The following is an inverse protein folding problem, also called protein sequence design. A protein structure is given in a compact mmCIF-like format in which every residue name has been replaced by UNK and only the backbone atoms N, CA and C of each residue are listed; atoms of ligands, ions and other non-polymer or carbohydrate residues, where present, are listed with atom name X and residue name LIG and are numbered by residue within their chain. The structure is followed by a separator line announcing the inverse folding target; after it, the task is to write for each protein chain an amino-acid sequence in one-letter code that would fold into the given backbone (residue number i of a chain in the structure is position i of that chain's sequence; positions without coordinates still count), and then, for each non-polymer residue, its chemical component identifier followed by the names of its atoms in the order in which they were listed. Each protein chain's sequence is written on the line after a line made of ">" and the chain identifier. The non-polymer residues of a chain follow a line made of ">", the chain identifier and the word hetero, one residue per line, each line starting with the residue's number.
data_IF_354264158445
#
_entry.id   IF_354264158445
#
_cell.length_a   1.000
_cell.length_b   1.000
_cell.length_c   1.000
_cell.angle_alpha   90.00
_cell.angle_beta   90.00
_cell.angle_gamma   90.00
#
_symmetry.space_group_name_H-M   'P 1'
#
loop_
_entity.id
_entity.type
_entity.pdbx_description
1 polymer ?
#
# COMPACT_ATOMS: atom_id res chain seq x y z
N UNK A 1 -20.34 13.29 15.40
CA UNK A 1 -19.75 12.40 14.40
C UNK A 1 -20.63 12.99 13.21
N UNK A 2 -19.23 13.77 12.51
CA UNK A 2 -19.48 14.29 11.23
C UNK A 2 -19.06 13.15 10.18
N UNK A 3 -19.75 13.35 8.90
CA UNK A 3 -20.18 12.15 7.82
C UNK A 3 -21.45 11.59 7.42
N UNK A 4 -21.59 11.13 6.24
CA UNK A 4 -22.57 10.59 5.59
C UNK A 4 -22.88 8.96 6.20
N UNK A 5 -24.03 8.39 6.08
CA UNK A 5 -24.04 7.14 6.89
C UNK A 5 -24.76 6.26 6.03
N UNK A 6 -24.68 4.89 5.87
CA UNK A 6 -25.04 4.16 5.11
C UNK A 6 -26.50 3.65 5.53
N UNK A 7 -27.95 3.73 4.51
CA UNK A 7 -29.25 4.03 5.50
C UNK A 7 -29.56 2.46 5.98
N UNK A 8 -28.40 1.38 5.68
CA UNK A 8 -28.82 -0.04 6.10
C UNK A 8 -28.47 -0.40 7.81
N UNK A 9 -27.04 0.17 7.66
CA UNK A 9 -26.37 -0.23 8.97
C UNK A 9 -25.27 1.19 9.34
N UNK A 10 -26.37 2.21 9.16
CA UNK A 10 -25.62 3.28 9.91
C UNK A 10 -23.84 3.17 9.85
N UNK A 11 -23.32 2.86 9.25
CA UNK A 11 -21.87 2.62 9.64
C UNK A 11 -21.44 3.85 8.62
N UNK A 12 -20.72 4.75 8.84
CA UNK A 12 -19.67 5.99 8.45
C UNK A 12 -19.42 5.24 6.88
N UNK A 13 -20.09 6.34 5.87
CA UNK A 13 -19.95 5.71 4.36
C UNK A 13 -19.07 7.35 3.61
N UNK A 14 -18.42 7.51 2.85
CA UNK A 14 -18.12 8.27 1.62
C UNK A 14 -19.35 8.20 1.08
N UNK A 15 -19.33 9.97 0.79
CA UNK A 15 -20.37 10.37 -0.10
C UNK A 15 -20.35 10.48 -1.22
N UNK A 16 -19.40 9.83 -1.85
CA UNK A 16 -19.29 9.23 -3.27
C UNK A 16 -18.66 7.68 -3.87
N UNK A 17 -18.88 7.21 -2.43
CA UNK A 17 -19.37 5.62 -2.25
C UNK A 17 -20.36 5.10 -3.34
N UNK A 18 -20.00 4.50 -3.92
CA UNK A 18 -20.89 3.11 -4.49
C UNK A 18 -21.78 1.86 -4.02
N UNK A 19 -20.77 1.35 -3.15
CA UNK A 19 -21.29 0.54 -2.01
C UNK A 19 -20.98 0.55 -0.51
N UNK A 20 -21.63 0.31 0.33
CA UNK A 20 -21.42 0.36 1.82
C UNK A 20 -20.34 -0.84 2.21
N UNK A 21 -18.83 -0.41 2.40
CA UNK A 21 -18.22 -1.34 2.73
C UNK A 21 -18.55 -2.69 3.72
N UNK A 22 -19.00 -1.96 4.98
CA UNK A 22 -19.61 -2.52 6.26
C UNK A 22 -20.72 -3.80 5.97
N UNK A 23 -21.60 -3.64 5.05
CA UNK A 23 -22.98 -4.49 4.95
C UNK A 23 -23.04 -5.02 3.42
N UNK A 24 -22.43 -4.27 2.57
CA UNK A 24 -22.32 -4.25 1.29
C UNK A 24 -23.69 -4.00 0.49
N UNK A 25 -24.44 -2.84 0.66
CA UNK A 25 -25.37 -1.71 0.29
C UNK A 25 -24.91 -1.21 -0.92
N UNK A 26 -25.46 -1.16 -1.77
CA UNK A 26 -25.56 -0.26 -2.79
C UNK A 26 -26.12 1.07 -3.02
N UNK A 27 -25.24 2.13 -2.67
CA UNK A 27 -25.58 3.37 -2.39
C UNK A 27 -25.30 3.90 -3.56
N UNK A 28 -25.86 3.44 -4.82
CA UNK A 28 -26.46 4.24 -6.06
C UNK A 28 -28.16 3.97 -6.19
N UNK A 29 -28.72 3.18 -5.96
CA UNK A 29 -29.99 2.62 -5.53
C UNK A 29 -30.93 3.74 -4.42
N UNK A 30 -29.99 3.40 -2.90
CA UNK A 30 -30.34 4.25 -2.06
C UNK A 30 -29.23 4.78 -1.78
N UNK A 31 -29.00 6.25 -1.58
CA UNK A 31 -28.35 6.97 -1.54
C UNK A 31 -27.04 6.97 0.40
N UNK A 32 -26.27 7.73 0.46
CA UNK A 32 -25.93 8.20 1.74
C UNK A 32 -27.43 8.69 2.28
N UNK A 33 -27.18 8.54 3.76
CA UNK A 33 -28.27 9.89 4.19
C UNK A 33 -27.65 10.08 5.69
N UNK A 34 -27.82 11.65 5.56
CA UNK A 34 -27.08 12.81 6.91
C UNK A 34 -27.58 11.99 8.54
N UNK A 35 -26.44 12.71 8.79
CA UNK A 35 -26.81 12.44 10.75
C UNK A 35 -28.27 12.86 11.04
N UNK A 36 -28.87 13.48 10.12
CA UNK A 36 -30.21 13.85 10.37
C UNK A 36 -31.34 13.29 9.56
N UNK A 37 -30.69 11.98 9.26
CA UNK A 37 -31.10 11.07 8.34
C UNK A 37 -32.36 11.25 6.98
N UNK A 38 -31.41 12.61 6.10
CA UNK A 38 -31.75 13.07 4.97
C UNK A 38 -31.24 12.35 4.00
N UNK A 39 -31.41 12.01 3.03
CA UNK A 39 -30.89 11.31 1.44
C UNK A 39 -29.96 12.89 1.08
N UNK A 40 -28.55 11.85 0.82
CA UNK A 40 -27.76 13.07 0.14
C UNK A 40 -28.16 13.64 -1.32
N UNK A 41 -28.17 12.59 -2.10
CA UNK A 41 -29.03 12.61 -2.93
C UNK A 41 -29.81 13.95 -3.75
N UNK A 42 -31.30 13.59 -2.77
CA UNK A 42 -32.21 14.62 -2.71
C UNK A 42 -31.54 15.80 -1.81
N UNK A 43 -31.02 15.86 -0.80
CA UNK A 43 -30.30 17.74 -0.88
C UNK A 43 -29.60 18.10 -1.79
N UNK A 44 -28.51 16.98 -2.75
CA UNK A 44 -28.03 17.86 -3.62
C UNK A 44 -28.82 18.39 -4.64
N UNK A 45 -29.88 17.18 -4.47
CA UNK A 45 -30.69 17.93 -6.47
C UNK A 45 -31.62 19.33 -5.30
N UNK A 46 -31.93 19.44 -4.42
CA UNK A 46 -32.76 20.51 -3.80
C UNK A 46 -31.52 21.92 -3.97
N UNK A 47 -30.62 21.60 -3.75
CA UNK A 47 -29.15 22.77 -3.75
C UNK A 47 -29.33 23.34 -4.84
N UNK A 48 -29.34 22.25 -6.20
CA UNK A 48 -28.82 22.40 -7.85
C UNK A 48 -30.05 23.21 -8.09
N UNK A 49 -30.99 23.05 -7.82
CA UNK A 49 -32.60 23.82 -8.12
C UNK A 49 -33.04 25.27 -7.36
N UNK A 50 -32.24 25.39 -6.39
CA UNK A 50 -32.35 26.77 -5.77
C UNK A 50 -31.90 27.78 -6.53
N UNK A 51 -32.61 28.90 -7.52
CA UNK A 51 -31.88 30.10 -8.17
C UNK A 51 -31.76 31.18 -7.21
N UNK A 52 -31.79 31.16 -6.27
CA UNK A 52 -31.55 32.27 -5.33
C UNK A 52 -29.79 32.23 -4.89
N UNK A 53 -29.19 31.16 -5.20
CA UNK A 53 -27.61 30.70 -5.13
C UNK A 53 -26.79 31.13 -6.12
N UNK A 54 -25.97 31.49 -6.49
CA UNK A 54 -24.93 31.21 -7.60
C UNK A 54 -24.12 30.01 -7.33
N UNK A 55 -23.51 29.22 -8.67
CA UNK A 55 -22.92 28.06 -8.39
C UNK A 55 -21.83 28.22 -7.54
N UNK A 56 -21.18 29.02 -7.23
CA UNK A 56 -20.08 28.46 -6.32
C UNK A 56 -20.77 28.49 -4.75
N UNK A 57 -22.00 28.87 -4.44
CA UNK A 57 -22.96 28.83 -2.79
C UNK A 57 -23.26 27.51 -3.10
N UNK A 58 -23.74 27.01 -3.70
CA UNK A 58 -24.40 25.58 -4.77
C UNK A 58 -22.82 24.82 -4.10
N UNK A 59 -21.88 24.65 -4.81
CA UNK A 59 -21.30 23.60 -4.63
C UNK A 59 -20.77 23.28 -2.98
N UNK A 60 -20.32 25.04 -2.10
CA UNK A 60 -20.17 25.00 -0.73
C UNK A 60 -20.90 24.26 -0.07
N UNK A 61 -22.04 24.52 -0.36
CA UNK A 61 -23.33 23.97 0.28
C UNK A 61 -23.10 22.16 0.31
N UNK A 62 -23.26 22.00 -1.01
CA UNK A 62 -23.32 20.85 -1.75
C UNK A 62 -21.83 19.86 -0.73
N UNK A 63 -20.99 20.68 -0.68
CA UNK A 63 -19.57 19.97 0.36
C UNK A 63 -19.69 20.02 1.73
N UNK A 64 -20.03 20.82 2.08
CA UNK A 64 -20.96 21.23 3.41
C UNK A 64 -21.57 20.08 3.90
N UNK A 65 -22.26 19.45 3.36
CA UNK A 65 -23.90 18.46 3.55
C UNK A 65 -22.92 17.09 3.16
N UNK A 66 -21.30 17.01 1.91
CA UNK A 66 -21.17 15.56 1.73
C UNK A 66 -20.08 15.58 3.22
N UNK A 67 -19.66 16.77 3.77
CA UNK A 67 -18.85 16.44 5.06
C UNK A 67 -19.52 16.27 6.39
N UNK A 68 -20.95 16.03 6.11
CA UNK A 68 -22.11 15.64 7.39
C UNK A 68 -22.42 16.76 8.26
N UNK A 69 -22.24 17.90 7.72
CA UNK A 69 -23.10 18.98 7.99
C UNK A 69 -24.67 18.99 8.17
N UNK A 70 -25.11 19.48 9.11
CA UNK A 70 -26.59 19.31 9.48
C UNK A 70 -27.50 20.13 8.56
N UNK A 71 -28.24 19.66 7.41
CA UNK A 71 -29.17 20.43 6.33
C UNK A 71 -30.08 21.20 7.36
N UNK A 72 -30.72 21.08 8.56
CA UNK A 72 -31.61 21.69 9.13
C UNK A 72 -30.93 22.78 9.20
N UNK A 73 -29.67 23.12 9.83
CA UNK A 73 -28.96 24.45 10.11
C UNK A 73 -28.33 25.08 8.93
N UNK A 74 -28.05 24.44 8.09
CA UNK A 74 -28.03 25.08 6.60
C UNK A 74 -29.30 25.67 5.73
N UNK A 75 -30.46 25.26 6.16
CA UNK A 75 -31.08 25.92 5.60
C UNK A 75 -31.95 24.90 4.76
N UNK A 76 -31.58 23.66 4.37
CA UNK A 76 -31.64 23.22 3.15
C UNK A 76 -32.74 22.19 3.16
N UNK A 77 -33.43 21.87 4.51
CA UNK A 77 -34.20 21.03 4.84
C UNK A 77 -35.12 21.41 6.21
N UNK A 78 -36.71 21.41 6.06
CA UNK A 78 -37.46 21.79 7.23
C UNK A 78 -36.98 20.74 8.16
N UNK A 79 -36.76 21.29 9.66
CA UNK A 79 -36.96 20.36 10.84
C UNK A 79 -38.77 19.46 11.02
N UNK A 80 -37.95 18.05 10.82
CA UNK A 80 -39.38 17.33 11.13
C UNK A 80 -39.83 18.07 12.79
N UNK A 81 -41.10 18.34 13.57
CA UNK A 81 -41.68 18.88 14.72
C UNK A 81 -41.08 18.27 16.09
N UNK A 82 -39.93 18.79 16.15
CA UNK A 82 -39.66 19.35 18.05
C UNK A 82 -39.57 18.07 19.25
N UNK A 83 -38.54 18.01 19.83
CA UNK A 83 -37.75 19.28 20.78
C UNK A 83 -36.51 19.63 20.80
N UNK A 84 -35.94 20.87 21.13
CA UNK A 84 -34.92 21.38 22.20
C UNK A 84 -33.75 20.58 22.05
N UNK A 85 -32.42 21.73 21.99
CA UNK A 85 -31.54 21.92 22.67
C UNK A 85 -30.32 20.59 22.94
N UNK A 86 -29.19 21.17 22.46
CA UNK A 86 -28.00 20.91 22.53
C UNK A 86 -26.51 21.40 22.03
N UNK A 87 -26.47 22.72 22.52
CA UNK A 87 -24.69 23.25 22.53
C UNK A 87 -24.17 22.13 23.12
N UNK A 88 -22.88 21.86 22.21
CA UNK A 88 -21.46 21.24 22.70
C UNK A 88 -20.45 21.57 22.00
N UNK A 89 -20.00 22.64 22.35
CA UNK A 89 -18.04 22.96 21.78
C UNK A 89 -17.24 21.38 21.87
N UNK A 90 -16.94 21.31 20.96
CA UNK A 90 -15.29 20.39 21.70
C UNK A 90 -14.08 21.03 20.72
N UNK A 91 -13.41 21.28 21.44
CA UNK A 91 -11.86 21.62 21.31
C UNK A 91 -11.21 20.74 20.30
N UNK A 92 -10.39 21.26 19.27
CA UNK A 92 -9.27 20.28 18.48
C UNK A 92 -8.19 19.79 19.25
N UNK A 93 -8.87 18.50 19.55
CA UNK A 93 -7.41 17.23 19.98
C UNK A 93 -6.60 17.41 18.89
N UNK A 94 -5.58 17.48 18.79
CA UNK A 94 -4.46 17.34 18.22
C UNK A 94 -4.12 15.56 17.78
N UNK A 95 -4.19 15.54 16.67
CA UNK A 95 -3.88 14.39 16.30
C UNK A 95 -2.37 13.75 16.95
N UNK A 96 -2.67 12.89 17.47
CA UNK A 96 -1.26 12.51 17.96
C UNK A 96 -0.61 11.93 16.72
N UNK A 97 0.44 11.27 16.51
CA UNK A 97 1.24 10.49 15.36
C UNK A 97 0.89 9.26 15.78
N UNK A 98 0.30 8.74 15.11
CA UNK A 98 -0.39 7.16 15.19
C UNK A 98 0.78 6.27 14.58
N UNK A 99 1.91 6.13 15.75
CA UNK A 99 2.42 5.14 15.48
C UNK A 99 1.70 4.05 14.98
N UNK A 100 1.39 3.22 14.11
CA UNK A 100 0.67 1.87 13.42
C UNK A 100 1.64 0.85 13.92
N UNK A 101 1.77 0.31 14.90
CA UNK A 101 2.73 -1.21 15.85
C UNK A 101 1.79 -1.98 15.04
N UNK A 102 1.74 -2.78 14.11
CA UNK A 102 1.55 -4.37 13.87
C UNK A 102 1.20 -5.10 15.03
N UNK A 103 -0.04 -5.22 15.56
CA UNK A 103 -0.13 -6.35 16.72
C UNK A 103 -0.20 -7.88 16.33
N UNK A 104 -0.12 -8.89 17.33
CA UNK A 104 -0.21 -9.84 17.15
C UNK A 104 -1.63 -10.52 16.75
N UNK A 105 -2.19 -11.35 16.21
CA UNK A 105 -3.81 -11.73 16.31
C UNK A 105 -4.62 -11.93 17.49
N UNK A 106 -4.96 -11.20 17.57
CA UNK A 106 -6.23 -11.70 18.72
C UNK A 106 -6.62 -12.81 19.08
N UNK A 107 -6.26 -13.43 19.98
CA UNK A 107 -6.36 -15.06 20.73
C UNK A 107 -5.02 -15.96 19.94
N UNK A 108 -4.09 -15.54 19.39
CA UNK A 108 -3.08 -16.27 19.13
C UNK A 108 -2.85 -17.27 17.63
N UNK A 109 -1.65 -17.75 17.30
CA UNK A 109 -1.95 -18.09 16.16
C UNK A 109 -2.78 -19.04 15.92
N UNK A 110 -3.21 -19.67 14.48
CA UNK A 110 -3.91 -20.76 14.08
C UNK A 110 -5.31 -20.51 14.69
N UNK A 111 -5.82 -19.38 15.28
CA UNK A 111 -7.09 -19.12 15.72
C UNK A 111 -8.07 -18.58 14.54
N UNK A 112 -7.92 -17.95 13.78
CA UNK A 112 -8.36 -17.08 12.34
C UNK A 112 -8.74 -18.52 11.30
N UNK A 113 -10.34 -18.42 11.51
CA UNK A 113 -10.87 -19.62 10.73
C UNK A 113 -10.30 -19.34 8.90
N UNK A 114 -10.39 -17.94 8.39
CA UNK A 114 -9.72 -17.53 7.34
C UNK A 114 -8.55 -17.82 6.40
N UNK A 115 -7.55 -17.60 7.91
CA UNK A 115 -5.99 -18.20 7.58
C UNK A 115 -6.39 -19.55 7.61
N UNK A 116 -6.76 -20.60 8.53
CA UNK A 116 -7.09 -22.10 8.01
C UNK A 116 -7.43 -22.32 6.84
N UNK A 117 -8.84 -21.65 6.72
CA UNK A 117 -9.07 -22.08 5.26
C UNK A 117 -8.31 -21.75 4.18
N UNK A 118 -7.73 -20.94 3.74
CA UNK A 118 -6.92 -20.53 3.01
C UNK A 118 -5.51 -21.50 2.82
N UNK A 119 -4.87 -21.86 4.17
CA UNK A 119 -3.84 -22.21 4.29
C UNK A 119 -4.05 -24.33 3.36
N UNK A 120 -5.46 -24.58 4.31
CA UNK A 120 -6.21 -25.91 3.77
C UNK A 120 -6.59 -25.95 2.29
N UNK A 121 -6.76 -25.35 1.79
CA UNK A 121 -7.14 -24.78 -0.05
C UNK A 121 -5.54 -25.13 -0.55
N UNK A 122 -4.78 -24.68 -0.21
CA UNK A 122 -3.31 -25.17 -0.77
C UNK A 122 -2.87 -26.17 -0.67
N UNK A 123 -2.88 -26.81 0.51
CA UNK A 123 -2.27 -27.85 0.87
C UNK A 123 -3.06 -28.77 1.08
N UNK A 124 -4.37 -29.11 1.01
CA UNK A 124 -5.39 -30.12 1.18
C UNK A 124 -4.96 -31.37 0.55
N UNK A 125 -3.86 -31.40 -0.62
CA UNK A 125 -3.14 -32.77 -1.45
C UNK A 125 -1.48 -32.57 -0.86
N UNK A 126 -1.18 -31.74 -0.36
CA UNK A 126 0.08 -32.14 0.66
C UNK A 126 0.44 -33.33 1.44
N UNK A 127 1.59 -33.53 1.26
CA UNK A 127 1.89 -34.47 2.45
C UNK A 127 2.24 -34.44 3.89
N UNK A 128 2.66 -33.06 4.24
CA UNK A 128 2.49 -32.49 4.91
C UNK A 128 1.14 -32.26 5.99
N UNK A 129 0.19 -31.86 5.13
CA UNK A 129 -1.49 -31.70 6.15
C UNK A 129 -1.53 -33.44 5.83
N UNK A 130 -1.17 -34.24 5.00
CA UNK A 130 -1.42 -36.11 5.87
C UNK A 130 -1.46 -36.33 7.11
N UNK A 131 0.13 -35.43 7.46
CA UNK A 131 1.21 -35.63 8.68
C UNK A 131 0.05 -34.72 9.79
N UNK A 132 -0.56 -33.39 9.64
CA UNK A 132 -1.06 -32.74 10.41
C UNK A 132 -2.01 -33.60 10.68
N UNK A 133 -3.62 -34.44 9.96
CA UNK A 133 -4.71 -34.41 10.20
C UNK A 133 -4.20 -36.10 10.83
N UNK A 134 -3.63 -37.08 10.53
CA UNK A 134 -3.38 -37.84 11.44
C UNK A 134 -2.56 -37.49 12.72
N UNK A 135 -1.98 -36.55 12.91
CA UNK A 135 -1.33 -35.98 14.13
C UNK A 135 0.45 -36.02 14.54
N UNK A 136 0.62 -36.60 13.35
CA UNK A 136 2.32 -36.67 13.39
C UNK A 136 2.96 -35.27 13.77
N UNK A 137 2.45 -34.01 13.09
CA UNK A 137 2.56 -32.50 12.67
C UNK A 137 1.90 -32.28 14.29
N UNK A 138 2.13 -31.70 14.93
CA UNK A 138 1.59 -30.65 15.96
C UNK A 138 1.46 -29.12 16.10
N UNK A 139 0.58 -28.74 15.08
CA UNK A 139 0.71 -27.25 14.98
C UNK A 139 0.52 -26.27 15.93
N UNK A 140 0.07 -27.08 17.44
CA UNK A 140 -0.57 -26.05 18.12
C UNK A 140 0.79 -26.56 19.59
N UNK A 141 1.98 -26.68 19.29
CA UNK A 141 2.97 -27.45 19.88
C UNK A 141 3.47 -25.97 20.17
N UNK A 142 4.36 -25.58 21.19
CA UNK A 142 5.18 -24.88 21.69
C UNK A 142 6.15 -24.24 20.74
N UNK A 143 6.91 -25.40 19.84
CA UNK A 143 7.48 -24.92 19.31
C UNK A 143 7.28 -24.47 17.69
N UNK A 144 5.96 -24.48 16.94
CA UNK A 144 5.13 -24.08 16.14
C UNK A 144 4.57 -22.94 16.32
N UNK A 145 4.31 -22.65 17.75
CA UNK A 145 4.16 -21.25 18.13
C UNK A 145 5.85 -20.17 17.93
N UNK A 146 6.47 -20.67 18.73
CA UNK A 146 7.33 -20.54 18.98
C UNK A 146 8.05 -19.19 17.20
N UNK A 147 8.36 -20.46 16.64
CA UNK A 147 8.13 -20.43 14.92
C UNK A 147 7.34 -19.35 14.50
N UNK A 148 6.38 -19.19 15.15
CA UNK A 148 5.37 -18.50 14.32
C UNK A 148 5.49 -16.92 14.54
N UNK A 149 5.86 -16.73 16.06
CA UNK A 149 6.66 -15.37 16.71
C UNK A 149 7.77 -14.98 16.23
N UNK A 150 8.69 -15.52 16.11
CA UNK A 150 10.13 -15.47 15.06
C UNK A 150 8.95 -14.64 13.70
N UNK A 151 8.69 -15.68 12.75
CA UNK A 151 8.07 -15.11 11.42
C UNK A 151 7.41 -13.52 11.89
N UNK A 152 6.37 -13.61 12.82
CA UNK A 152 5.67 -12.08 12.80
C UNK A 152 6.66 -11.03 13.23
N UNK A 153 7.79 -11.39 14.33
CA UNK A 153 8.70 -10.52 14.37
C UNK A 153 9.68 -9.82 13.13
N UNK A 154 9.94 -11.09 12.55
CA UNK A 154 10.31 -10.64 10.97
C UNK A 154 9.68 -9.77 10.14
N UNK A 155 8.50 -10.09 9.89
CA UNK A 155 7.42 -9.14 8.72
C UNK A 155 7.36 -7.58 10.10
N UNK A 156 7.17 -7.57 11.16
CA UNK A 156 6.85 -6.56 12.01
C UNK A 156 7.80 -5.64 11.60
N UNK A 157 9.11 -6.02 11.49
CA UNK A 157 10.29 -5.28 11.63
C UNK A 157 10.42 -4.44 10.15
N UNK A 158 10.25 -5.22 9.43
CA UNK A 158 10.09 -5.10 7.81
C UNK A 158 8.84 -4.05 7.75
N UNK A 159 7.87 -4.17 8.03
CA UNK A 159 6.49 -3.22 8.29
C UNK A 159 7.08 -1.78 9.01
N UNK A 160 7.98 -1.66 10.14
CA UNK A 160 8.34 -0.77 10.71
C UNK A 160 9.18 0.21 9.74
N UNK A 161 9.95 -0.57 9.10
CA UNK A 161 11.06 0.16 8.25
C UNK A 161 10.14 0.84 7.27
N UNK A 162 8.96 0.29 6.52
CA UNK A 162 8.33 0.70 5.57
C UNK A 162 7.19 1.93 6.37
N UNK A 163 7.15 1.80 7.13
CA UNK A 163 6.48 3.01 8.03
C UNK A 163 7.58 4.47 8.17
N UNK A 164 9.33 3.70 7.97
CA UNK A 164 9.29 5.30 8.29
C UNK A 164 10.75 4.97 9.98
N UNK A 165 10.74 3.62 10.42
CA UNK A 165 11.95 3.78 11.53
C UNK A 165 13.20 2.82 10.83
N UNK A 166 14.43 3.29 11.23
CA UNK A 166 15.65 3.14 11.19
C UNK A 166 16.40 2.10 12.47
N UNK A 167 15.83 2.31 13.20
CA UNK A 167 16.06 1.65 14.11
C UNK A 167 16.52 -0.10 13.91
N UNK A 168 18.11 -1.18 13.91
CA UNK A 168 17.94 -1.64 14.17
C UNK A 168 18.52 -2.16 11.87
N UNK A 169 17.64 -1.23 11.31
CA UNK A 169 17.90 -1.33 10.20
C UNK A 169 19.00 -1.36 9.21
N UNK A 170 19.53 -1.83 8.53
CA UNK A 170 20.83 -1.92 7.46
C UNK A 170 20.28 -1.09 6.48
N UNK A 171 20.79 0.40 6.25
CA UNK A 171 20.34 1.27 5.41
C UNK A 171 20.83 0.96 3.80
N UNK A 172 21.93 -0.39 3.69
CA UNK A 172 22.21 -0.89 2.69
C UNK A 172 21.19 -1.68 2.02
N UNK A 173 21.15 -2.79 3.05
CA UNK A 173 20.02 -3.32 2.57
C UNK A 173 18.24 -3.27 2.86
N UNK A 174 18.02 -2.57 3.59
CA UNK A 174 16.55 -1.74 3.26
C UNK A 174 16.10 -1.02 1.90
N UNK A 175 17.29 -0.76 1.25
CA UNK A 175 17.11 0.81 0.06
C UNK A 175 15.79 -0.44 -0.92
N UNK A 176 15.76 -1.42 -0.68
CA UNK A 176 14.35 -1.83 -2.03
C UNK A 176 13.08 -1.91 -0.89
N UNK A 177 13.39 -1.33 0.08
CA UNK A 177 11.78 -1.18 1.01
C UNK A 177 11.47 0.07 0.73
N UNK A 178 10.31 -0.26 0.38
CA UNK A 178 9.59 1.32 -0.18
C UNK A 178 8.94 1.58 0.80
N UNK A 179 9.31 3.18 1.17
CA UNK A 179 8.78 4.10 2.06
C UNK A 179 7.00 4.30 1.89
N UNK A 180 6.29 3.86 3.14
CA UNK A 180 4.59 3.80 3.12
C UNK A 180 4.03 5.07 3.79
N UNK A 181 5.10 5.87 4.78
CA UNK A 181 4.59 7.37 4.89
C UNK A 181 4.32 7.86 3.92
N UNK A 182 2.88 8.73 4.12
CA UNK A 182 2.65 9.91 3.45
C UNK A 182 3.66 11.13 3.29
N UNK A 183 3.50 11.76 2.26
CA UNK A 183 4.33 12.88 2.22
C UNK A 183 3.81 13.68 3.33
N UNK A 184 4.65 14.51 4.48
CA UNK A 184 4.25 15.96 5.45
C UNK A 184 3.71 16.68 4.60
N UNK A 185 3.80 16.68 3.16
CA UNK A 185 3.64 18.34 2.42
C UNK A 185 2.73 17.96 1.41
N UNK A 186 1.81 19.24 1.36
CA UNK A 186 0.82 18.63 0.26
C UNK A 186 1.22 18.70 -0.91
N UNK A 187 1.90 19.16 -1.37
CA UNK A 187 2.95 19.56 -2.86
C UNK A 187 4.02 18.77 -3.04
N UNK A 188 4.32 18.50 -4.20
CA UNK A 188 5.45 17.68 -5.05
C UNK A 188 6.32 18.74 -4.95
N UNK A 189 7.66 18.53 -4.00
CA UNK A 189 8.69 19.58 -4.54
C UNK A 189 9.36 19.91 -5.57
N UNK A 190 8.91 19.11 -6.78
CA UNK A 190 9.54 19.24 -8.05
C UNK A 190 8.69 19.52 -8.84
N UNK A 191 7.40 19.63 -8.47
CA UNK A 191 6.53 20.81 -9.20
C UNK A 191 4.87 21.21 -8.53
N UNK A 192 5.12 21.52 -7.57
CA UNK A 192 4.19 22.40 -6.70
C UNK A 192 2.88 21.83 -6.99
N UNK A 193 2.66 20.67 -7.72
CA UNK A 193 1.43 20.10 -7.89
C UNK A 193 0.56 20.00 -6.46
N UNK A 194 -0.65 19.86 -6.07
CA UNK A 194 -1.59 19.26 -5.08
C UNK A 194 -1.73 18.42 -4.94
N UNK A 195 -0.72 17.15 -4.01
CA UNK A 195 -0.48 15.98 -4.11
C UNK A 195 -2.04 15.27 -3.14
N UNK A 196 -2.94 16.26 -2.98
CA UNK A 196 -4.43 15.99 -2.79
C UNK A 196 -5.48 15.75 -3.60
N UNK A 197 -4.85 16.58 -4.47
CA UNK A 197 -6.05 16.67 -5.84
C UNK A 197 -5.59 15.41 -6.95
N UNK A 198 -4.71 14.40 -6.63
CA UNK A 198 -4.28 13.23 -7.36
C UNK A 198 -4.51 12.20 -6.04
N UNK A 199 -5.24 12.21 -4.85
CA UNK A 199 -5.91 11.10 -4.36
C UNK A 199 -6.13 9.92 -4.73
N UNK A 200 -6.91 9.50 -5.75
CA UNK A 200 -6.84 8.52 -6.42
C UNK A 200 -5.54 7.61 -7.29
N UNK A 201 -4.86 8.60 -7.39
CA UNK A 201 -3.52 7.84 -7.92
C UNK A 201 -2.45 7.78 -7.09
N UNK A 202 -2.73 8.63 -5.63
CA UNK A 202 -1.67 8.51 -4.72
C UNK A 202 -1.94 6.55 -3.91
N UNK A 203 -3.56 6.70 -4.11
CA UNK A 203 -4.16 5.68 -3.31
C UNK A 203 -4.02 4.27 -4.48
N UNK A 204 -3.39 4.39 -5.39
CA UNK A 204 -3.55 3.44 -6.72
C UNK A 204 -1.84 3.04 -6.53
N UNK A 205 -0.93 4.59 -6.63
CA UNK A 205 0.48 3.76 -5.81
C UNK A 205 0.91 3.85 -4.96
N UNK A 206 0.12 3.40 -4.12
CA UNK A 206 -0.06 3.55 -2.56
C UNK A 206 -0.27 1.79 -2.22
N UNK A 207 -1.24 1.62 -2.86
CA UNK A 207 -1.63 0.31 -3.28
C UNK A 207 -0.85 -0.50 -3.95
N UNK A 208 -0.22 -0.62 -4.41
CA UNK A 208 0.91 -0.85 -5.70
C UNK A 208 2.25 -1.64 -4.55
N UNK A 209 2.28 0.05 -3.86
CA UNK A 209 4.09 -0.39 -2.95
C UNK A 209 3.48 -0.98 -2.08
N UNK A 210 2.46 -1.28 -1.36
CA UNK A 210 1.58 -1.45 -0.38
C UNK A 210 1.81 -3.24 -0.25
N UNK A 211 1.56 -3.40 -1.26
CA UNK A 211 1.45 -5.00 -2.25
C UNK A 211 3.10 -5.72 -2.12
N UNK A 212 3.74 -4.62 -2.81
CA UNK A 212 5.27 -5.02 -3.00
C UNK A 212 5.71 -5.26 -1.35
N UNK A 213 5.14 -4.22 -0.45
CA UNK A 213 6.20 -4.63 0.93
C UNK A 213 4.99 -5.69 1.73
N UNK A 214 3.97 -5.85 1.79
CA UNK A 214 3.70 -7.10 2.23
C UNK A 214 3.99 -8.47 1.66
N UNK A 215 4.60 -8.90 0.56
CA UNK A 215 5.24 -9.79 -0.75
C UNK A 215 6.69 -9.77 0.52
N UNK A 216 7.80 -8.54 0.66
CA UNK A 216 8.74 -8.82 1.57
C UNK A 216 8.19 -9.12 2.60
N UNK A 217 6.80 -8.75 3.93
CA UNK A 217 7.13 -8.87 5.11
C UNK A 217 6.54 -10.70 5.01
N UNK A 218 6.23 -11.14 4.21
CA UNK A 218 5.80 -12.32 3.82
C UNK A 218 6.75 -13.45 3.95
N UNK A 219 7.49 -12.64 3.13
CA UNK A 219 8.53 -13.52 2.90
C UNK A 219 9.88 -13.54 3.63
N UNK A 220 9.87 -12.75 4.70
CA UNK A 220 10.65 -12.18 6.16
C UNK A 220 10.11 -13.10 6.82
N UNK A 221 8.99 -13.07 7.39
CA UNK A 221 7.56 -13.93 8.18
C UNK A 221 8.34 -15.68 7.91
N UNK A 222 8.09 -16.12 6.94
CA UNK A 222 8.22 -17.27 6.43
C UNK A 222 9.51 -17.68 6.83
N UNK A 223 10.75 -17.15 6.37
CA UNK A 223 11.99 -17.51 6.33
C UNK A 223 12.35 -17.55 7.74
N UNK A 224 11.84 -16.47 8.39
CA UNK A 224 12.16 -16.67 9.93
C UNK A 224 11.56 -17.79 10.73
N UNK A 225 10.12 -17.72 10.78
CA UNK A 225 9.59 -19.10 11.45
C UNK A 225 10.01 -20.46 10.41
N UNK A 226 10.45 -20.43 9.32
CA UNK A 226 11.29 -21.78 8.67
C UNK A 226 12.51 -21.66 9.52
N UNK A 227 13.45 -21.26 9.76
CA UNK A 227 14.36 -21.25 10.50
C UNK A 227 14.95 -21.52 11.49
N UNK A 228 13.61 -21.18 12.52
CA UNK A 228 13.09 -21.78 13.49
C UNK A 228 12.57 -23.24 13.99
N UNK A 229 12.07 -23.37 13.15
CA UNK A 229 11.24 -24.58 12.90
C UNK A 229 12.39 -25.45 12.39
N UNK A 230 13.21 -25.42 11.64
CA UNK A 230 14.26 -26.09 10.89
C UNK A 230 15.24 -26.43 12.38
N UNK A 231 15.64 -24.92 12.72
CA UNK A 231 16.57 -25.42 14.20
C UNK A 231 16.15 -26.38 15.30
N UNK A 232 15.03 -26.51 15.55
CA UNK A 232 14.04 -27.20 16.65
C UNK A 232 14.42 -28.27 15.96
N UNK A 233 14.01 -28.73 15.28
CA UNK A 233 13.64 -30.25 14.04
C UNK A 233 15.74 -30.57 14.25
N UNK A 234 16.65 -30.21 14.27
CA UNK A 234 18.15 -30.39 14.00
C UNK A 234 18.61 -30.91 15.15
N UNK A 235 17.58 -29.62 16.21
CA UNK A 235 18.38 -30.05 17.66
C UNK A 235 17.92 -31.79 18.46
N UNK A 236 16.16 -31.71 18.16
CA UNK A 236 15.90 -32.74 18.33
C UNK A 236 16.72 -34.53 17.34
N UNK A 237 17.14 -34.40 16.06
CA UNK A 237 17.36 -35.19 15.36
C UNK A 237 18.77 -35.37 16.36
N UNK A 238 19.60 -34.19 16.69
CA UNK A 238 21.16 -34.41 17.25
C UNK A 238 21.00 -34.92 18.83
N UNK A 239 19.95 -34.61 18.85
CA UNK A 239 18.95 -35.41 20.59
C UNK A 239 18.67 -36.55 20.99
N UNK A 240 18.57 -37.25 19.37
CA UNK A 240 18.24 -38.59 18.76
C UNK A 240 19.47 -39.43 18.42
N UNK A 241 20.42 -38.86 17.54
CA UNK A 241 21.91 -39.47 17.40
C UNK A 241 22.98 -40.10 18.31
N UNK A 242 22.53 -39.50 19.48
CA UNK A 242 23.60 -39.56 20.69
C UNK A 242 23.21 -40.29 21.58
N UNK A 243 21.83 -40.93 21.30
CA UNK A 243 21.15 -42.03 22.64
C UNK A 243 20.35 -43.29 21.87
N UNK A 244 20.88 -43.71 20.58
CA UNK A 244 20.51 -44.98 20.42
C UNK A 244 20.96 -45.77 21.44
N UNK A 245 19.91 -46.94 21.71
CA UNK A 245 20.29 -47.94 22.91
C UNK A 245 22.01 -48.27 22.68
N UNK A 246 22.67 -48.29 23.38
CA UNK A 246 24.23 -49.26 23.35
C UNK A 246 23.43 -50.25 23.09
N UNK A 247 23.79 -51.26 21.28
CA UNK A 247 23.48 -51.91 21.28
C UNK A 247 24.90 -53.08 21.20
N UNK A 248 24.57 -54.09 22.06
CA UNK A 248 25.97 -54.80 22.57
C UNK A 248 25.68 -55.57 21.14
N UNK A 249 26.97 -55.82 20.66
CA UNK A 249 26.86 -56.03 19.34
C UNK A 249 27.41 -57.87 19.07
N UNK A 250 28.22 -57.79 20.42
CA UNK A 250 28.55 -59.16 21.27
C UNK A 250 27.08 -60.37 21.99
N UNK A 251 25.88 -59.45 22.41
CA UNK A 251 25.13 -60.51 22.53
C UNK A 251 24.12 -60.66 21.75
N UNK A 252 23.88 -59.28 20.45
CA UNK A 252 23.55 -60.04 19.43
C UNK A 252 24.05 -60.53 18.06
N UNK A 253 25.41 -60.81 18.11
CA UNK A 253 26.20 -61.85 17.54
C UNK A 253 26.11 -63.28 18.23
N UNK A 254 25.83 -63.28 19.21
CA UNK A 254 25.93 -64.91 20.08
C UNK A 254 24.28 -65.43 19.88
N UNK A 255 23.38 -64.48 20.03
CA UNK A 255 21.85 -64.80 19.59
C UNK A 255 21.83 -65.60 17.92
N UNK A 256 22.59 -64.47 16.85
CA UNK A 256 22.94 -64.71 16.08
C UNK A 256 23.10 -66.26 15.65
N UNK A 257 24.53 -66.04 15.97
CA UNK A 257 25.17 -67.71 16.27
C UNK A 257 24.47 -68.83 16.75
N UNK A 258 23.56 -68.64 18.32
CA UNK A 258 23.00 -69.47 18.43
C UNK A 258 21.86 -70.02 17.30
N UNK A 259 21.07 -68.73 17.04
CA UNK A 259 20.00 -69.24 15.96
C UNK A 259 20.54 -69.76 14.57
N UNK A 260 21.56 -69.62 13.94
CA UNK A 260 22.29 -70.41 13.01
C UNK A 260 22.50 -71.24 13.20
N UNK A 261 23.44 -71.33 15.00
CA UNK A 261 23.76 -73.09 15.15
C UNK A 261 22.35 -73.68 15.84
N UNK A 262 21.20 -72.63 15.43
CA UNK A 262 19.80 -74.15 15.68
C UNK A 262 19.61 -74.33 14.39
N UNK A 263 19.19 -73.36 13.56
CA UNK A 263 18.84 -73.88 11.90
C UNK A 263 20.15 -74.92 11.19
N UNK A 264 21.31 -74.58 11.25
CA UNK A 264 22.20 -75.81 10.79
C UNK A 264 22.20 -77.11 11.48
N UNK A 265 21.29 -77.27 12.71
CA UNK A 265 21.57 -78.97 13.48
C UNK A 265 19.51 -79.26 12.74
N UNK A 266 18.76 -78.05 12.43
CA UNK A 266 17.43 -78.37 11.57
C UNK A 266 17.82 -78.98 10.05
N UNK A 267 18.98 -78.50 9.33
CA UNK A 267 19.53 -78.04 8.13
C UNK A 267 20.45 -79.57 7.82
N UNK A 268 20.86 -79.98 8.88
CA UNK A 268 21.66 -81.53 8.79
C UNK A 268 20.22 -82.76 8.78
N UNK A 269 19.25 -82.34 8.66
CA UNK A 269 18.48 -83.23 8.50
C UNK A 269 17.68 -83.74 7.19
N UNK A 270 17.79 -83.09 6.40
CA UNK A 270 17.31 -82.94 5.19
C UNK A 270 18.43 -82.81 4.15
N UNK A 271 18.97 -83.82 3.96
CA UNK A 271 19.54 -83.44 2.45
C UNK A 271 18.83 -84.37 2.02
N UNK A 272 18.29 -83.85 -0.03
CA UNK A 272 18.30 -84.18 -0.96
C UNK A 272 17.66 -82.99 -2.28
N UNK A 273 19.02 -83.36 -3.07
CA UNK A 273 18.58 -82.96 -4.87
C UNK A 273 18.22 -81.42 -4.87
N UNK A 274 19.15 -80.79 -5.54
CA UNK A 274 19.84 -80.37 -7.02
C UNK A 274 18.38 -80.16 -8.02
N UNK A 275 19.12 -79.34 -9.54
CA UNK A 275 18.47 -78.38 -9.42
C UNK A 275 17.94 -78.11 -11.11
N UNK A 276 16.84 -77.44 -11.50
CA UNK A 276 16.60 -77.14 -13.05
C UNK A 276 16.96 -75.46 -13.36
N UNK A 277 17.71 -75.80 -14.28
CA UNK A 277 17.77 -74.25 -15.47
C UNK A 277 16.30 -74.37 -16.32
N UNK A 278 16.74 -73.01 -16.75
CA UNK A 278 16.72 -72.70 -18.25
C UNK A 278 16.20 -71.05 -18.52
N UNK A 279 17.29 -70.30 -19.04
CA UNK A 279 17.38 -70.54 -20.70
C UNK A 279 15.85 -69.40 -21.45
N UNK A 280 15.68 -68.42 -22.09
CA UNK A 280 15.87 -68.15 -23.71
C UNK A 280 16.34 -66.50 -23.49
N UNK A 281 16.94 -66.09 -24.88
CA UNK A 281 16.89 -66.10 -26.19
C UNK A 281 16.13 -64.67 -26.49
N UNK A 282 16.97 -63.51 -26.68
CA UNK A 282 17.41 -63.24 -27.65
C UNK A 282 16.36 -62.13 -29.06
N UNK A 283 16.93 -61.64 -29.62
CA UNK A 283 16.69 -61.19 -30.85
C UNK A 283 15.98 -59.35 -30.76
N UNK A 284 16.54 -58.67 -31.05
CA UNK A 284 17.08 -57.62 -32.36
C UNK A 284 16.15 -57.17 -33.17
N UNK A 285 15.90 -55.94 -33.70
CA UNK A 285 15.95 -55.16 -34.96
C UNK A 285 15.96 -53.62 -34.80
N UNK A 286 16.95 -53.19 -35.64
CA UNK A 286 16.59 -52.13 -36.51
C UNK A 286 16.42 -50.48 -36.14
N UNK A 287 16.81 -49.59 -36.39
CA UNK A 287 17.09 -48.31 -37.25
C UNK A 287 16.01 -47.63 -37.63
N UNK A 288 16.16 -46.18 -38.21
CA UNK A 288 15.93 -45.48 -38.77
C UNK A 288 16.08 -44.13 -38.06
N UNK A 289 17.04 -43.18 -38.30
CA UNK A 289 17.48 -41.54 -39.00
C UNK A 289 15.71 -40.99 -38.71
N UNK A 290 16.09 -39.66 -38.43
CA UNK A 290 16.43 -38.42 -39.45
C UNK A 290 15.80 -37.14 -38.56
N UNK A 291 17.05 -36.75 -38.46
CA UNK A 291 17.16 -34.79 -38.52
C UNK A 291 15.73 -34.17 -38.49
N UNK A 292 16.16 -32.63 -37.74
CA UNK A 292 17.11 -31.39 -38.29
C UNK A 292 16.91 -30.44 -37.14
N UNK A 293 17.45 -29.64 -37.15
CA UNK A 293 18.23 -28.83 -35.91
C UNK A 293 16.88 -26.93 -36.41
N UNK A 294 16.84 -26.32 -35.27
CA UNK A 294 16.48 -24.93 -35.49
C UNK A 294 17.45 -23.82 -35.53
N UNK A 295 17.27 -23.16 -36.53
CA UNK A 295 17.98 -22.00 -36.94
C UNK A 295 17.56 -20.62 -36.21
N UNK A 296 18.61 -19.87 -35.28
CA UNK A 296 18.44 -18.59 -34.99
C UNK A 296 18.32 -17.63 -35.85
N UNK A 297 17.63 -16.41 -35.14
CA UNK A 297 17.07 -15.20 -36.10
C UNK A 297 17.66 -14.08 -35.16
N UNK A 298 18.53 -12.79 -35.72
CA UNK A 298 18.77 -11.80 -35.97
C UNK A 298 18.64 -10.64 -36.96
N UNK A 299 18.22 -9.38 -36.76
CA UNK A 299 18.77 -8.51 -37.69
C UNK A 299 17.42 -7.30 -38.31
N UNK A 300 16.88 -6.42 -37.60
CA UNK A 300 16.91 -4.76 -38.53
C UNK A 300 16.64 -4.63 -39.42
N UNK A 301 16.23 -3.56 -39.57
CA UNK A 301 16.20 -2.38 -40.99
C UNK A 301 14.83 -1.49 -40.78
N UNK A 302 15.10 -0.51 -40.68
CA UNK A 302 15.00 0.92 -41.26
C UNK A 302 13.83 1.68 -41.82
N UNK A 303 12.82 2.67 -41.40
CA UNK A 303 12.36 3.37 -41.90
C UNK A 303 12.50 4.60 -41.90
N UNK A 304 12.37 5.89 -43.17
CA UNK A 304 13.28 7.21 -43.51
C UNK A 304 12.50 8.42 -42.96
N UNK A 305 13.04 9.34 -43.29
CA UNK A 305 12.11 10.63 -42.30
C UNK A 305 12.02 11.93 -43.68
N UNK A 306 11.38 12.81 -43.25
CA UNK A 306 11.16 14.61 -43.97
C UNK A 306 10.19 15.26 -42.79
N UNK A 307 9.58 16.18 -42.91
CA UNK A 307 11.14 17.32 -42.69
C UNK A 307 10.70 18.42 -41.69
N UNK A 308 11.65 19.13 -41.30
CA UNK A 308 12.01 19.99 -39.88
C UNK A 308 11.34 21.79 -40.65
N UNK A 309 10.49 21.69 -39.34
CA UNK A 309 10.35 23.38 -39.11
C UNK A 309 11.33 23.43 -37.68
N UNK A 310 11.94 24.47 -37.67
CA UNK A 310 12.66 25.05 -36.43
C UNK A 310 12.67 25.24 -35.23
N UNK A 311 13.12 24.91 -34.25
CA UNK A 311 14.26 24.77 -33.98
C UNK A 311 14.40 25.53 -32.42
N UNK A 312 13.44 25.77 -31.52
CA UNK A 312 13.42 26.36 -30.32
C UNK A 312 13.71 25.40 -29.01
N UNK A 313 14.79 25.58 -28.47
CA UNK A 313 14.90 24.40 -27.67
C UNK A 313 14.16 24.46 -26.29
N UNK A 314 14.33 23.05 -26.25
CA UNK A 314 13.66 22.59 -24.38
C UNK A 314 13.97 23.45 -23.43
N UNK A 315 14.45 24.50 -23.01
CA UNK A 315 14.99 24.88 -21.94
C UNK A 315 14.53 26.71 -22.47
N UNK A 316 13.12 26.79 -22.17
CA UNK A 316 13.05 28.17 -21.65
C UNK A 316 12.73 29.24 -22.53
N UNK A 317 11.13 29.24 -22.86
CA UNK A 317 10.95 31.03 -23.50
C UNK A 317 11.27 31.98 -23.41
N UNK A 318 11.88 33.02 -23.83
CA UNK A 318 12.24 34.07 -23.17
C UNK A 318 11.41 34.62 -22.59
N UNK A 319 11.35 34.69 -21.27
CA UNK A 319 10.42 35.16 -20.97
C UNK A 319 10.37 36.61 -21.08
N UNK A 320 8.59 37.50 -21.17
CA UNK A 320 8.85 38.94 -21.58
C UNK A 320 9.54 39.74 -20.24
N UNK A 321 10.13 40.62 -20.92
CA UNK A 321 10.36 41.45 -19.49
C UNK A 321 9.92 42.77 -19.45
N UNK A 322 8.88 42.90 -17.74
CA UNK A 322 8.30 43.63 -17.79
C UNK A 322 8.34 44.52 -16.89
N UNK A 323 8.20 46.20 -16.69
CA UNK A 323 8.34 46.85 -15.43
C UNK A 323 7.56 47.80 -15.54
N UNK A 324 7.34 48.29 -13.82
CA UNK A 324 6.89 49.06 -13.18
C UNK A 324 7.27 50.58 -13.14
N UNK A 325 6.69 51.40 -13.85
CA UNK A 325 6.85 52.87 -13.82
C UNK A 325 5.29 53.62 -12.91
N UNK A 326 4.70 52.40 -12.06
CA UNK A 326 3.16 53.49 -11.44
C UNK A 326 3.87 54.25 -10.69
N UNK A 327 2.78 54.56 -10.07
CA UNK A 327 2.92 55.60 -8.24
C UNK A 327 3.65 54.72 -7.06
N UNK A 328 3.90 54.86 -6.33
CA UNK A 328 4.27 54.12 -4.86
C UNK A 328 3.06 53.28 -4.47
N UNK A 329 3.21 51.75 -3.87
CA UNK A 329 2.33 51.43 -3.50
C UNK A 329 1.42 50.61 -4.81
N UNK A 330 1.27 51.06 -5.73
CA UNK A 330 0.43 49.98 -7.26
C UNK A 330 0.89 48.85 -8.10
N UNK A 331 2.52 48.62 -7.06
CA UNK A 331 3.05 47.59 -7.96
C UNK A 331 2.63 46.08 -7.96
N UNK A 332 2.04 46.14 -6.31
CA UNK A 332 1.43 44.49 -6.68
C UNK A 332 -0.05 44.39 -6.68
N UNK A 333 -1.04 45.35 -7.43
CA UNK A 333 -1.90 44.86 -7.92
C UNK A 333 -1.66 44.97 -9.45
N UNK A 334 -0.30 45.81 -10.05
CA UNK A 334 -0.66 46.06 -11.88
C UNK A 334 0.68 44.65 -11.71
N UNK A 335 1.02 44.04 -10.83
CA UNK A 335 1.95 42.77 -11.44
C UNK A 335 0.95 41.43 -11.01
N UNK A 336 -0.22 41.45 -10.98
CA UNK A 336 -1.28 40.13 -9.97
C UNK A 336 -2.21 40.33 -11.87
N UNK A 337 -2.18 41.69 -12.58
CA UNK A 337 -2.93 41.85 -13.35
C UNK A 337 -2.33 41.64 -14.19
N UNK A 338 -0.85 41.92 -15.06
CA UNK A 338 -0.13 41.76 -16.25
C UNK A 338 1.15 41.16 -16.28
N UNK A 339 1.89 41.40 -15.25
CA UNK A 339 3.30 40.46 -14.81
C UNK A 339 3.19 39.11 -14.43
N UNK A 340 2.64 38.07 -14.19
CA UNK A 340 2.06 36.95 -13.89
C UNK A 340 3.09 35.98 -14.92
N UNK A 341 3.05 36.74 -16.33
CA UNK A 341 3.52 35.65 -17.27
C UNK A 341 4.92 35.83 -17.08
N UNK A 342 5.76 36.70 -16.41
CA UNK A 342 6.91 36.66 -16.49
C UNK A 342 7.79 35.61 -15.17
N UNK A 343 6.60 35.19 -14.50
CA UNK A 343 7.06 34.47 -13.00
C UNK A 343 7.88 32.98 -13.76
N UNK A 344 8.70 32.06 -13.07
CA UNK A 344 9.10 30.86 -13.88
C UNK A 344 8.24 29.67 -13.85
N UNK A 345 7.85 28.96 -14.99
CA UNK A 345 6.98 28.15 -14.78
C UNK A 345 8.30 26.58 -15.11
N UNK A 346 8.51 26.33 -14.08
CA UNK A 346 9.21 24.92 -13.80
C UNK A 346 8.95 23.63 -15.01
N UNK A 347 7.70 23.54 -15.32
CA UNK A 347 7.00 22.65 -16.10
C UNK A 347 7.14 22.96 -17.74
N UNK A 348 7.50 24.35 -17.53
CA UNK A 348 7.07 24.60 -19.24
C UNK A 348 5.83 24.39 -20.09
N UNK A 349 4.58 23.90 -19.19
CA UNK A 349 2.58 23.78 -19.21
C UNK A 349 2.62 25.63 -20.10
N UNK A 350 3.14 26.55 -19.85
CA UNK A 350 3.49 27.51 -20.64
C UNK A 350 2.00 28.09 -20.42
N UNK A 351 1.33 27.62 -19.32
CA UNK A 351 0.42 28.55 -18.44
C UNK A 351 0.54 29.60 -17.26
N UNK A 352 -0.07 30.60 -17.36
CA UNK A 352 0.35 31.85 -16.54
C UNK A 352 -0.33 31.45 -15.43
N UNK A 353 0.15 32.00 -14.28
CA UNK A 353 -0.18 31.51 -13.01
C UNK A 353 -1.64 32.80 -13.02
N UNK A 354 -2.89 32.37 -12.25
CA UNK A 354 -3.57 33.16 -11.67
C UNK A 354 -3.51 33.94 -10.62
N UNK A 355 -3.87 35.18 -9.90
CA UNK A 355 -4.20 35.70 -8.85
C UNK A 355 -5.00 34.83 -7.87
N UNK A 356 -5.75 34.07 -8.03
CA UNK A 356 -6.51 33.28 -7.39
C UNK A 356 -6.05 31.84 -6.95
N UNK A 357 -5.01 31.17 -7.81
CA UNK A 357 -4.30 30.76 -7.49
C UNK A 357 -3.88 29.37 -6.58
N UNK A 358 -4.07 28.90 -5.90
CA UNK A 358 -3.99 28.44 -5.06
C UNK A 358 -2.41 27.41 -4.72
N UNK A 359 -1.54 28.17 -4.16
CA UNK A 359 -0.23 27.79 -4.00
C UNK A 359 -0.11 26.71 -2.82
N UNK A 360 -0.40 26.97 -1.67
CA UNK A 360 -0.72 26.05 -0.59
C UNK A 360 -1.97 25.93 0.30
N UNK A 361 -2.15 24.55 1.11
CA UNK A 361 -3.55 24.36 1.65
C UNK A 361 -2.83 23.83 3.18
N UNK A 362 -3.86 24.42 3.85
CA UNK A 362 -3.17 23.83 5.61
C UNK A 362 -5.39 23.70 6.09
N UNK A 363 -5.68 23.14 7.24
CA UNK A 363 -6.86 23.31 8.14
C UNK A 363 -6.89 24.89 8.44
N UNK A 364 -6.46 25.27 8.08
CA UNK A 364 -6.35 26.71 8.94
C UNK A 364 -6.30 27.94 7.61
N UNK A 365 -6.55 27.15 6.13
CA UNK A 365 -6.68 27.79 5.49
C UNK A 365 -5.84 27.52 4.00
N UNK A 366 -6.00 28.58 2.94
CA UNK A 366 -5.19 28.66 1.64
C UNK A 366 -4.38 29.89 1.54
N UNK A 367 -3.52 29.52 0.97
CA UNK A 367 -2.44 30.58 0.69
C UNK A 367 -2.64 30.89 -0.92
N UNK A 368 -3.39 32.15 -1.30
CA UNK A 368 -2.96 32.34 -2.86
C UNK A 368 -1.72 32.95 -3.77
N UNK A 369 -1.60 33.02 -4.71
CA UNK A 369 -0.35 33.69 -5.09
C UNK A 369 -1.32 35.59 -4.72
N UNK A 370 -2.31 35.90 -5.24
CA UNK A 370 -2.02 36.91 -4.46
C UNK A 370 -1.59 37.03 -2.68
N UNK A 371 -2.00 36.97 -2.20
CA UNK A 371 -1.51 36.72 -0.90
C UNK A 371 -0.41 36.98 -0.62
N UNK A 372 0.75 36.16 -1.36
CA UNK A 372 2.11 35.88 -1.35
C UNK A 372 2.50 37.32 -2.03
N UNK A 373 1.75 38.12 -3.12
CA UNK A 373 2.27 39.14 -3.33
C UNK A 373 1.94 40.03 -2.82
N UNK A 374 0.75 40.45 -2.52
CA UNK A 374 0.10 41.48 -1.23
C UNK A 374 1.03 41.55 0.02
N UNK A 375 1.27 40.31 0.65
CA UNK A 375 2.59 40.22 1.84
C UNK A 375 3.49 40.71 1.71
N UNK A 376 4.40 40.55 0.63
CA UNK A 376 5.27 40.54 0.14
C UNK A 376 6.00 42.02 -0.26
N UNK A 377 4.41 42.85 -0.48
CA UNK A 377 4.94 44.27 -1.08
C UNK A 377 4.56 45.15 0.07
N UNK A 378 4.20 44.33 0.93
CA UNK A 378 3.89 45.32 2.39
C UNK A 378 4.66 45.00 3.28
N UNK A 379 5.89 44.44 2.97
CA UNK A 379 6.78 44.49 4.14
C UNK A 379 8.07 43.14 4.24
N UNK A 380 7.90 42.36 2.69
CA UNK A 380 8.94 41.72 2.35
C UNK A 380 8.55 40.45 2.98
N UNK A 381 9.90 39.62 2.89
CA UNK A 381 9.65 37.73 3.26
C UNK A 381 9.19 37.81 4.32
N UNK A 382 9.38 38.45 5.41
CA UNK A 382 8.57 38.50 7.03
C UNK A 382 7.11 38.39 7.02
N UNK A 383 6.75 39.05 6.03
CA UNK A 383 5.42 39.02 6.47
C UNK A 383 4.26 37.79 5.15
N UNK A 384 5.26 37.02 4.62
CA UNK A 384 5.08 35.89 3.66
C UNK A 384 4.32 34.72 4.67
N UNK A 385 3.25 34.01 4.63
CA UNK A 385 3.21 32.95 5.55
C UNK A 385 3.72 31.81 5.26
N UNK A 386 4.67 31.21 6.58
CA UNK A 386 5.19 30.21 6.03
C UNK A 386 5.30 28.88 5.36
N UNK A 387 3.86 29.07 5.45
CA UNK A 387 3.14 28.30 4.56
C UNK A 387 2.98 28.50 2.99
N UNK A 388 2.97 29.54 2.67
CA UNK A 388 3.44 29.76 1.12
C UNK A 388 5.03 29.12 0.98
N UNK A 389 5.80 28.63 1.26
CA UNK A 389 7.67 28.46 0.93
C UNK A 389 7.01 27.21 1.14
N UNK A 390 6.25 25.68 1.45
CA UNK A 390 6.21 24.86 0.95
C UNK A 390 6.02 24.73 -0.27
N UNK A 391 5.55 25.96 -0.67
CA UNK A 391 5.52 25.79 -3.12
C UNK A 391 6.48 26.89 -2.98
N UNK A 392 7.06 25.53 -4.23
CA UNK A 392 8.50 26.37 -4.74
C UNK A 392 7.92 27.67 -5.57
N UNK A 393 6.96 27.66 -6.11
CA UNK A 393 6.13 28.93 -7.00
C UNK A 393 6.54 30.12 -6.19
N UNK A 394 6.39 30.22 -4.74
CA UNK A 394 6.16 31.50 -3.76
C UNK A 394 7.75 32.47 -4.31
N UNK A 395 9.17 31.51 -4.43
CA UNK A 395 10.55 32.36 -4.90
C UNK A 395 10.31 32.64 -5.87
N UNK A 396 10.23 32.07 -6.76
CA UNK A 396 9.58 32.47 -8.62
C UNK A 396 8.52 33.50 -8.62
N UNK A 397 7.60 33.73 -7.81
CA UNK A 397 6.85 35.12 -7.64
C UNK A 397 7.30 36.48 -7.07
N UNK A 398 8.38 35.96 -6.33
CA UNK A 398 9.01 37.21 -5.53
C UNK A 398 10.36 37.42 -6.26
N UNK A 399 10.89 36.62 -6.89
CA UNK A 399 11.96 36.87 -8.09
C UNK A 399 11.32 37.81 -9.48
N UNK A 400 10.34 37.28 -9.57
CA UNK A 400 9.78 37.67 -10.93
C UNK A 400 9.01 39.10 -10.27
N UNK A 401 8.89 39.51 -9.34
CA UNK A 401 8.15 41.02 -8.75
C UNK A 401 9.00 41.61 -8.53
N UNK A 402 10.32 41.29 -8.11
CA UNK A 402 11.90 42.08 -7.78
C UNK A 402 12.15 42.63 -9.00
N UNK A 403 12.33 41.83 -10.02
CA UNK A 403 12.69 42.20 -11.70
C UNK A 403 11.85 43.08 -12.11
N UNK A 404 10.57 43.03 -11.95
CA UNK A 404 9.44 44.23 -12.51
C UNK A 404 9.93 45.53 -11.95
#
# INVERSE_FOLDING_TARGET
>A
MAGVYCPTCESVVSASAAYCLACGHDLTVQGPITSTGHDLNQLKEVVRLRDDLSMAEKFDLIAKVEEGANPILLGIAAPADAPAEGEDDAAGEEVAEQVHTLEPPAGGWGQSSAVRAAAEVVSRSSRAMSMVESGTIDRDSDAFHTAMDRGFEAGRHLHAVACGAHEGADPEAMQDVTQLTPPKRSFCPKCGSDINSFTTHQWTKWRGTADGVLLLELEAAMEAALVELAAHYEDRLGGTSSKGPEVDMNALRAEIEAEIRAEMKADVGSDSSEPSEAAVDSADAEEAKATTAPAKAKGKSKAAAKPKKAGGGMFGAKRPKMTYDGPKGGKAEWFLENALVTVYDPHGTGKTLKPKTILARSSEGNVRVADVIHAYASGGRDKVRDLAWTSPQAEYLIEAFDAC
#
